data_IF_010299970460
#
_entry.id   IF_010299970460
#
_cell.length_a   1.000
_cell.length_b   1.000
_cell.length_c   1.000
_cell.angle_alpha   90.00
_cell.angle_beta   90.00
_cell.angle_gamma   90.00
#
_symmetry.space_group_name_H-M   'P 1'
#
loop_
_entity.id
_entity.type
_entity.pdbx_description
1 polymer ?
#
# COMPACT_ATOMS: atom_id res chain seq x y z
N UNK A 1 -32.59 3.31 9.83
CA UNK A 1 -31.90 2.97 10.53
C UNK A 1 -32.08 1.36 10.89
N UNK A 2 -30.83 0.41 9.83
CA UNK A 2 -31.55 -0.79 10.59
C UNK A 2 -30.59 -0.90 11.96
N UNK A 3 -30.92 -1.67 13.09
CA UNK A 3 -30.18 -1.53 13.87
C UNK A 3 -29.27 -2.11 13.79
N UNK A 4 -27.89 -1.66 14.28
CA UNK A 4 -26.79 -2.05 14.33
C UNK A 4 -26.58 -2.77 15.79
N UNK A 5 -26.06 -3.48 16.00
CA UNK A 5 -25.76 -4.51 17.23
C UNK A 5 -25.67 -3.43 18.28
N UNK A 6 -26.26 -3.35 18.98
CA UNK A 6 -26.14 -2.45 20.61
C UNK A 6 -25.11 -1.83 20.66
N UNK A 7 -24.20 -3.20 21.14
CA UNK A 7 -22.52 -2.62 21.69
C UNK A 7 -21.93 -2.20 20.43
N UNK A 8 -22.21 -2.07 19.16
CA UNK A 8 -21.68 -1.29 18.07
C UNK A 8 -22.09 0.46 18.49
N UNK A 9 -23.45 0.33 18.61
CA UNK A 9 -23.43 1.74 19.35
C UNK A 9 -23.02 2.13 19.96
N UNK A 10 -22.57 1.41 21.29
CA UNK A 10 -21.95 1.95 22.51
C UNK A 10 -20.28 2.42 22.45
N UNK A 11 -20.10 1.29 21.59
CA UNK A 11 -18.50 1.98 21.26
C UNK A 11 -18.24 3.49 20.76
N UNK A 12 -19.28 2.89 19.87
CA UNK A 12 -18.75 4.27 18.58
C UNK A 12 -19.11 6.01 20.07
N UNK A 13 -20.44 5.16 20.72
CA UNK A 13 -20.35 7.10 21.32
C UNK A 13 -19.32 6.72 22.24
N UNK A 14 -18.65 5.62 22.92
CA UNK A 14 -17.75 5.88 23.62
C UNK A 14 -16.37 6.60 23.11
N UNK A 15 -16.12 6.02 21.65
CA UNK A 15 -14.85 6.63 20.83
C UNK A 15 -15.45 8.00 20.78
N UNK A 16 -16.76 8.52 20.41
CA UNK A 16 -16.67 9.77 20.53
C UNK A 16 -16.81 10.71 21.37
N UNK A 17 -17.13 10.37 22.83
CA UNK A 17 -16.75 10.48 23.92
C UNK A 17 -15.03 11.17 24.15
N UNK A 18 -14.82 9.89 24.25
CA UNK A 18 -13.12 10.30 24.63
C UNK A 18 -11.89 10.39 23.43
N UNK A 19 -12.44 10.63 22.20
CA UNK A 19 -11.49 10.43 21.26
C UNK A 19 -10.08 11.58 21.48
N UNK A 20 -10.36 12.47 22.13
CA UNK A 20 -9.30 13.11 21.98
C UNK A 20 -7.92 12.74 22.93
N UNK A 21 -8.69 11.99 24.62
CA UNK A 21 -7.99 11.37 25.30
C UNK A 21 -6.60 10.08 24.54
N UNK A 22 -7.87 9.09 23.62
CA UNK A 22 -7.26 8.00 22.79
C UNK A 22 -6.41 8.48 21.82
N UNK A 23 -6.64 9.67 21.20
CA UNK A 23 -5.66 10.00 20.27
C UNK A 23 -4.59 10.52 20.91
N UNK A 24 -4.40 11.37 21.96
CA UNK A 24 -3.30 11.82 22.41
C UNK A 24 -2.38 10.99 23.39
N UNK A 25 -3.03 9.97 24.20
CA UNK A 25 -2.28 8.94 24.89
C UNK A 25 -1.70 7.98 23.93
N UNK A 26 -2.40 7.72 22.72
CA UNK A 26 -1.42 6.88 21.01
C UNK A 26 -0.60 7.88 20.93
N UNK A 27 -0.62 8.87 20.74
CA UNK A 27 0.54 9.82 19.74
C UNK A 27 1.44 9.99 20.70
N UNK A 28 1.46 10.29 21.99
CA UNK A 28 2.43 10.57 22.78
C UNK A 28 2.62 9.49 23.94
N UNK A 29 2.63 8.33 24.18
CA UNK A 29 3.11 7.19 24.89
C UNK A 29 3.81 7.36 25.89
N UNK A 30 4.87 7.99 25.65
CA UNK A 30 6.64 8.66 26.35
C UNK A 30 6.35 9.78 26.97
N UNK A 31 5.07 10.29 26.68
CA UNK A 31 5.03 12.14 26.32
C UNK A 31 5.70 12.72 25.01
N UNK A 32 5.14 14.11 25.40
CA UNK A 32 5.19 14.81 24.16
C UNK A 32 6.52 15.10 23.57
N UNK A 33 6.81 14.81 21.97
CA UNK A 33 8.22 14.81 21.40
C UNK A 33 7.87 16.07 19.61
N UNK A 34 9.08 16.65 19.94
CA UNK A 34 9.02 17.61 18.44
C UNK A 34 8.88 16.64 17.77
N UNK A 35 8.06 16.88 16.91
CA UNK A 35 7.59 16.42 15.55
C UNK A 35 8.44 16.40 14.03
N UNK A 36 9.30 17.46 14.59
CA UNK A 36 10.55 18.18 13.42
C UNK A 36 11.96 18.02 14.00
N UNK A 37 11.95 17.97 15.23
CA UNK A 37 13.67 17.69 15.69
C UNK A 37 13.62 16.39 16.85
N UNK A 38 12.84 16.10 17.18
CA UNK A 38 12.99 14.96 18.13
C UNK A 38 13.36 14.90 19.71
N UNK A 39 13.37 16.26 19.85
CA UNK A 39 13.30 16.92 21.37
C UNK A 39 12.13 16.47 22.34
N UNK A 40 11.82 16.29 23.51
CA UNK A 40 11.41 15.49 24.29
C UNK A 40 10.92 16.77 25.50
N UNK A 41 11.54 17.89 25.52
CA UNK A 41 11.26 18.80 26.23
C UNK A 41 10.49 20.17 25.61
N UNK A 42 9.00 19.67 25.88
CA UNK A 42 8.51 21.05 25.12
C UNK A 42 7.25 21.13 25.92
N UNK A 43 6.94 22.42 25.98
CA UNK A 43 5.85 23.05 26.49
C UNK A 43 4.66 22.79 26.17
N UNK A 44 3.51 22.83 27.38
CA UNK A 44 2.28 22.85 26.73
C UNK A 44 1.00 23.89 26.73
N UNK A 45 0.78 24.38 26.26
CA UNK A 45 0.23 25.53 26.45
C UNK A 45 -1.80 24.86 26.67
N UNK A 46 -2.24 25.92 27.64
CA UNK A 46 -3.78 25.86 27.96
C UNK A 46 -4.45 25.40 26.72
N UNK A 47 -4.51 25.54 25.28
CA UNK A 47 -5.17 25.50 24.35
C UNK A 47 -4.49 24.36 23.66
N UNK A 48 -3.68 23.33 24.02
CA UNK A 48 -3.21 22.03 23.65
C UNK A 48 -2.17 22.14 22.42
N UNK A 49 -1.81 23.67 22.19
CA UNK A 49 -0.57 23.42 21.57
C UNK A 49 0.65 23.16 22.43
N UNK A 50 1.57 22.61 21.81
CA UNK A 50 2.80 22.63 21.93
C UNK A 50 4.17 23.34 21.28
N UNK A 51 5.42 23.85 22.32
CA UNK A 51 6.21 24.64 22.01
C UNK A 51 7.63 23.81 22.48
N UNK A 52 8.82 23.11 21.05
CA UNK A 52 9.36 22.96 21.30
C UNK A 52 10.42 24.06 22.12
N UNK A 53 11.13 23.61 23.05
CA UNK A 53 12.52 24.36 23.56
C UNK A 53 13.47 24.35 22.87
N UNK A 54 14.02 23.20 21.71
CA UNK A 54 15.55 23.37 21.02
C UNK A 54 15.15 24.32 20.09
N UNK A 55 14.24 23.59 18.87
CA UNK A 55 14.44 24.45 17.72
C UNK A 55 13.11 25.79 17.55
N UNK A 56 12.48 25.79 18.71
CA UNK A 56 10.89 27.03 18.86
C UNK A 56 9.83 26.64 18.12
N UNK A 57 10.08 26.09 17.34
CA UNK A 57 8.60 25.75 16.28
C UNK A 57 7.46 25.14 17.60
N UNK A 58 6.12 25.53 17.49
CA UNK A 58 5.00 25.21 18.03
C UNK A 58 4.19 24.57 17.06
N UNK A 59 3.58 23.13 17.28
CA UNK A 59 2.90 21.94 17.19
C UNK A 59 1.24 21.77 18.37
N UNK A 60 0.71 20.78 17.00
CA UNK A 60 -0.51 20.54 17.76
C UNK A 60 -0.11 18.81 18.02
N UNK A 61 -1.15 18.03 18.80
CA UNK A 61 -1.17 16.56 18.59
C UNK A 61 -1.16 16.08 17.07
N UNK A 62 -1.93 16.61 16.07
CA UNK A 62 -1.98 16.13 14.99
C UNK A 62 -0.59 16.82 13.99
N UNK A 63 0.07 17.52 14.61
CA UNK A 63 1.26 17.53 13.56
C UNK A 63 1.92 16.76 13.20
N UNK A 64 2.25 16.52 11.86
CA UNK A 64 2.96 15.92 11.23
C UNK A 64 2.39 14.60 11.29
N UNK A 65 1.25 14.33 11.45
CA UNK A 65 0.20 13.20 11.09
C UNK A 65 -0.52 12.92 9.97
N UNK A 66 -1.01 12.29 9.49
CA UNK A 66 -2.26 12.29 8.84
C UNK A 66 -3.79 12.89 8.84
N UNK A 67 -3.79 13.43 10.52
CA UNK A 67 -4.60 14.59 11.05
C UNK A 67 -3.98 15.63 10.79
N UNK A 68 -2.80 16.36 10.54
CA UNK A 68 -2.65 17.47 10.13
C UNK A 68 -3.12 18.76 8.99
N UNK A 69 -3.31 19.70 10.61
CA UNK A 69 -4.61 20.93 9.87
C UNK A 69 -6.14 20.44 9.51
N UNK A 70 -6.40 18.94 10.46
CA UNK A 70 -7.76 18.79 9.85
C UNK A 70 -8.60 20.23 10.83
N UNK A 71 -9.78 20.15 10.10
CA UNK A 71 -10.67 21.13 9.99
C UNK A 71 -11.98 20.26 11.10
N UNK A 72 -11.38 19.08 10.69
CA UNK A 72 -12.43 17.74 11.04
C UNK A 72 -12.62 16.87 12.52
N UNK A 73 -13.13 17.31 13.19
CA UNK A 73 -12.86 16.70 14.81
C UNK A 73 -12.50 15.61 14.80
N UNK A 74 -11.25 14.98 15.65
CA UNK A 74 -10.94 14.18 15.99
C UNK A 74 -11.56 12.86 16.20
N UNK A 75 -12.78 12.67 17.05
CA UNK A 75 -13.49 12.23 17.28
C UNK A 75 -14.64 11.10 15.76
N UNK A 76 -14.84 12.19 14.42
CA UNK A 76 -14.68 11.64 13.54
C UNK A 76 -14.07 10.95 12.64
N UNK A 77 -12.91 11.11 13.04
CA UNK A 77 -11.57 10.26 12.29
C UNK A 77 -11.51 8.90 13.15
N UNK A 78 -11.76 9.03 14.39
CA UNK A 78 -11.13 8.02 15.16
C UNK A 78 -12.43 7.47 15.29
N UNK A 79 -14.15 7.55 14.91
CA UNK A 79 -14.97 6.72 14.13
C UNK A 79 -14.76 6.11 12.98
N UNK A 80 -14.18 6.92 11.97
CA UNK A 80 -13.98 6.30 10.59
C UNK A 80 -12.92 5.28 10.62
N UNK A 81 -11.78 5.18 11.48
CA UNK A 81 -10.67 4.61 11.72
C UNK A 81 -11.41 3.14 12.37
N UNK A 82 -12.40 3.19 13.11
CA UNK A 82 -13.15 2.30 13.74
C UNK A 82 -13.59 1.69 12.75
N UNK A 83 -14.68 2.25 12.16
CA UNK A 83 -15.66 1.86 11.07
C UNK A 83 -15.14 0.89 10.03
N UNK A 84 -14.31 2.21 9.29
CA UNK A 84 -13.27 1.14 7.95
C UNK A 84 -12.88 -0.59 8.15
N UNK A 85 -11.71 -0.46 9.55
CA UNK A 85 -11.17 -1.85 10.66
C UNK A 85 -11.98 -2.65 10.61
N UNK A 86 -13.74 -2.22 10.73
CA UNK A 86 -14.63 -3.15 11.12
C UNK A 86 -14.58 -4.83 9.92
N UNK A 87 -15.06 -5.58 10.19
CA UNK A 87 -15.57 -6.65 9.13
C UNK A 87 -16.21 -6.40 7.68
N UNK A 88 -17.40 -5.56 7.66
CA UNK A 88 -17.60 -4.81 6.61
C UNK A 88 -17.56 -3.70 5.71
N UNK A 89 -16.31 -2.93 6.80
CA UNK A 89 -16.00 -1.17 6.18
C UNK A 89 -17.46 -0.49 6.32
N UNK A 90 -17.10 0.44 5.96
CA UNK A 90 -18.57 1.69 5.91
C UNK A 90 -18.29 2.46 4.67
N UNK A 91 -19.16 2.49 4.00
CA UNK A 91 -19.73 3.73 3.48
C UNK A 91 -19.37 5.02 3.78
N UNK A 92 -19.37 6.33 2.82
CA UNK A 92 -19.17 7.54 2.91
C UNK A 92 -20.42 8.03 2.90
N UNK A 93 -21.42 7.64 2.59
CA UNK A 93 -22.65 7.87 3.44
C UNK A 93 -23.02 7.68 4.65
N UNK A 94 -22.65 5.86 5.18
CA UNK A 94 -22.60 5.69 6.60
C UNK A 94 -22.00 6.80 7.51
N UNK A 95 -20.72 6.73 7.12
CA UNK A 95 -19.73 7.64 7.90
C UNK A 95 -20.68 9.22 8.31
N UNK A 96 -21.05 9.79 7.30
CA UNK A 96 -21.60 11.30 7.06
C UNK A 96 -22.42 11.00 8.22
N UNK A 97 -23.43 9.85 8.15
CA UNK A 97 -24.62 9.72 8.89
C UNK A 97 -23.93 9.48 10.72
N UNK A 98 -23.03 8.65 10.68
CA UNK A 98 -22.95 8.74 12.09
C UNK A 98 -22.04 10.07 12.50
N UNK A 99 -20.99 10.85 11.74
CA UNK A 99 -20.80 11.65 12.59
C UNK A 99 -20.89 13.37 11.98
N UNK A 100 -22.39 13.58 11.65
CA UNK A 100 -22.51 14.55 11.12
C UNK A 100 -21.81 15.53 10.26
N UNK A 101 -20.78 15.51 9.16
CA UNK A 101 -19.68 15.52 8.13
C UNK A 101 -20.62 15.52 6.91
N UNK A 102 -20.26 16.33 6.02
CA UNK A 102 -20.85 16.22 4.55
C UNK A 102 -20.39 14.54 4.35
N UNK A 103 -21.13 14.33 3.24
CA UNK A 103 -20.59 13.26 2.59
C UNK A 103 -18.89 13.37 1.90
N UNK A 104 -19.06 14.12 1.04
CA UNK A 104 -17.90 14.51 0.40
C UNK A 104 -16.36 14.43 1.29
N UNK A 105 -16.90 15.12 2.56
CA UNK A 105 -15.86 15.01 3.71
C UNK A 105 -15.10 13.63 4.07
N UNK A 106 -16.37 13.10 4.27
CA UNK A 106 -16.58 11.43 4.64
C UNK A 106 -15.57 10.88 3.03
N UNK A 107 -15.88 10.88 2.26
CA UNK A 107 -15.46 10.43 1.45
C UNK A 107 -13.77 10.85 1.55
N UNK A 108 -13.41 12.20 1.39
CA UNK A 108 -12.00 12.88 1.37
C UNK A 108 -11.36 11.59 2.99
N UNK A 109 -11.89 11.90 3.82
CA UNK A 109 -11.30 11.18 5.30
C UNK A 109 -11.00 9.64 4.87
N UNK A 110 -12.20 8.88 4.17
CA UNK A 110 -11.56 7.57 4.42
C UNK A 110 -10.55 7.09 2.92
N UNK A 111 -10.46 8.51 2.26
CA UNK A 111 -9.34 7.93 1.15
C UNK A 111 -8.14 8.28 1.74
N UNK A 112 -8.03 9.41 2.51
CA UNK A 112 -6.79 10.02 3.59
C UNK A 112 -6.00 8.27 4.36
N UNK A 113 -7.88 7.52 5.13
CA UNK A 113 -7.08 6.27 6.02
C UNK A 113 -6.49 5.27 5.01
N UNK A 114 -7.24 5.04 3.98
CA UNK A 114 -6.70 4.24 2.76
C UNK A 114 -5.39 4.33 2.45
N UNK A 115 -5.04 6.07 2.36
CA UNK A 115 -3.47 5.98 2.08
C UNK A 115 -2.46 5.65 3.13
N UNK A 116 -2.99 6.08 4.36
CA UNK A 116 -2.03 5.50 5.50
C UNK A 116 -2.16 4.48 5.93
N UNK A 117 -2.93 3.71 5.12
CA UNK A 117 -2.68 1.63 5.16
C UNK A 117 -1.75 1.39 4.17
N UNK A 118 -1.20 2.18 3.48
CA UNK A 118 -0.30 1.49 2.27
C UNK A 118 0.81 0.98 3.04
N UNK A 119 0.98 -0.44 2.18
CA UNK A 119 1.77 -1.39 2.69
C UNK A 119 3.40 -1.14 3.12
N UNK A 120 3.86 0.08 3.22
CA UNK A 120 5.28 0.05 3.47
C UNK A 120 5.60 -0.64 4.33
N UNK A 121 6.53 -1.14 5.12
CA UNK A 121 6.71 -1.72 6.29
C UNK A 121 6.57 -3.14 6.55
N UNK A 122 5.29 -3.66 5.71
CA UNK A 122 5.06 -5.11 5.75
C UNK A 122 6.31 -5.70 4.86
N UNK A 123 6.92 -7.05 6.04
CA UNK A 123 8.07 -7.26 5.28
C UNK A 123 7.44 -8.75 5.10
N UNK A 124 7.08 -9.58 4.24
CA UNK A 124 7.20 -10.83 3.79
C UNK A 124 8.10 -12.33 4.27
N UNK A 125 8.28 -13.13 4.41
CA UNK A 125 9.32 -13.83 4.55
C UNK A 125 8.81 -15.39 4.49
N UNK A 126 9.99 -16.27 4.30
CA UNK A 126 9.83 -17.92 3.74
C UNK A 126 9.41 -18.31 2.57
N UNK A 127 8.38 -18.82 2.29
CA UNK A 127 7.14 -19.16 1.30
C UNK A 127 5.97 -18.27 0.58
N UNK A 128 6.54 -17.61 -0.31
CA UNK A 128 5.85 -16.38 -0.70
C UNK A 128 4.80 -16.61 -1.86
N UNK A 129 3.95 -17.09 -1.97
CA UNK A 129 3.04 -17.06 -2.93
C UNK A 129 3.01 -15.96 -3.70
N UNK A 130 2.84 -16.12 -5.32
CA UNK A 130 3.06 -14.40 -5.94
C UNK A 130 2.31 -14.69 -7.10
N UNK A 131 1.16 -14.27 -7.65
CA UNK A 131 0.46 -14.12 -9.13
C UNK A 131 -0.40 -12.69 -9.40
N UNK A 132 -0.69 -12.64 -10.08
CA UNK A 132 -1.46 -11.65 -10.71
C UNK A 132 -3.03 -11.18 -11.29
N UNK A 133 -3.79 -10.54 -10.62
CA UNK A 133 -4.96 -10.58 -10.99
C UNK A 133 -5.66 -9.18 -11.66
N UNK A 134 -6.82 -9.20 -12.29
CA UNK A 134 -6.80 -8.13 -13.15
C UNK A 134 -8.48 -7.65 -12.68
N UNK A 135 -8.56 -6.73 -11.58
CA UNK A 135 -9.63 -6.36 -11.57
C UNK A 135 -10.59 -4.89 -12.69
N UNK A 136 -11.89 -5.04 -12.06
CA UNK A 136 -12.11 -4.59 -13.27
C UNK A 136 -13.40 -5.16 -13.68
N UNK A 137 -14.99 -4.45 -14.62
CA UNK A 137 -16.14 -4.71 -14.64
C UNK A 137 -15.30 -5.89 -15.50
N UNK A 138 -16.62 -6.88 -15.93
CA UNK A 138 -16.81 -8.15 -16.80
C UNK A 138 -16.59 -7.62 -17.96
N UNK A 139 -15.83 -7.64 -19.22
CA UNK A 139 -15.73 -7.69 -20.34
C UNK A 139 -16.99 -7.82 -21.32
N UNK A 140 -17.56 -8.74 -20.33
CA UNK A 140 -19.48 -9.54 -21.31
C UNK A 140 -20.51 -7.93 -20.67
N UNK A 141 -20.16 -7.59 -19.63
CA UNK A 141 -21.19 -6.70 -19.40
C UNK A 141 -20.71 -5.09 -19.98
N UNK A 142 -19.76 -4.93 -20.34
CA UNK A 142 -19.45 -3.58 -21.19
C UNK A 142 -20.61 -3.31 -22.32
N UNK A 143 -21.41 -2.30 -22.51
CA UNK A 143 -21.80 -1.69 -23.69
C UNK A 143 -21.50 -2.26 -24.83
N UNK A 144 -21.73 -1.60 -26.14
CA UNK A 144 -21.00 -2.36 -27.39
C UNK A 144 -20.54 -1.36 -27.61
N UNK A 145 -21.03 0.03 -27.82
CA UNK A 145 -20.15 1.12 -27.91
C UNK A 145 -19.18 1.36 -27.39
N UNK A 146 -19.20 1.18 -26.11
CA UNK A 146 -18.16 1.67 -25.16
C UNK A 146 -16.39 0.07 -25.97
N UNK A 147 -17.40 -0.97 -26.03
CA UNK A 147 -15.45 -1.91 -26.36
C UNK A 147 -15.72 -1.38 -27.56
N UNK A 148 -16.06 -1.11 -28.33
CA UNK A 148 -15.85 -0.73 -29.93
C UNK A 148 -14.64 0.77 -29.24
N UNK A 149 -14.79 1.47 -28.38
CA UNK A 149 -14.18 2.92 -28.26
C UNK A 149 -13.07 2.40 -27.83
N UNK A 150 -13.22 1.42 -27.35
CA UNK A 150 -11.84 0.40 -26.66
C UNK A 150 -10.93 0.08 -27.67
N UNK A 151 -11.52 -0.70 -28.38
CA UNK A 151 -10.94 -1.35 -29.17
C UNK A 151 -10.45 -0.29 -30.40
N UNK A 152 -10.94 0.95 -30.97
CA UNK A 152 -10.68 1.98 -31.64
C UNK A 152 -9.11 2.78 -30.89
N UNK A 153 -9.88 2.41 -30.04
CA UNK A 153 -8.49 3.89 -29.07
C UNK A 153 -7.06 2.71 -29.22
N UNK A 154 -6.97 1.47 -29.26
CA UNK A 154 -5.93 1.31 -29.01
C UNK A 154 -5.41 0.60 -31.19
N UNK A 155 -6.02 0.57 -31.90
CA UNK A 155 -6.12 0.75 -33.54
C UNK A 155 -6.36 -0.74 -33.67
N UNK A 156 -7.41 -1.69 -32.56
CA UNK A 156 -7.97 -3.02 -32.76
C UNK A 156 -9.21 -3.59 -33.16
N UNK A 157 -9.80 -2.09 -34.15
CA UNK A 157 -10.70 -2.00 -35.00
C UNK A 157 -11.06 -1.49 -35.98
N UNK A 158 -11.31 -2.42 -37.30
CA UNK A 158 -12.09 -2.15 -38.68
C UNK A 158 -13.39 -1.59 -38.88
N UNK A 159 -13.43 -1.31 -40.35
CA UNK A 159 -14.77 -0.56 -40.14
C UNK A 159 -15.55 -1.95 -40.89
N UNK A 160 -16.78 -1.46 -40.36
CA UNK A 160 -17.12 -3.04 -40.79
C UNK A 160 -17.05 -4.32 -39.55
N UNK A 161 -16.23 -4.00 -38.49
CA UNK A 161 -16.27 -5.16 -37.85
C UNK A 161 -17.14 -5.64 -36.85
N UNK A 162 -17.87 -6.89 -36.89
CA UNK A 162 -18.73 -7.07 -35.66
C UNK A 162 -18.48 -7.96 -34.59
N UNK A 163 -18.67 -8.15 -33.33
CA UNK A 163 -18.30 -8.08 -32.04
C UNK A 163 -18.02 -10.13 -32.25
N UNK A 164 -18.79 -10.75 -32.96
CA UNK A 164 -18.63 -12.61 -33.12
C UNK A 164 -17.20 -12.05 -34.16
N UNK A 165 -16.91 -11.37 -35.20
CA UNK A 165 -15.36 -11.65 -35.74
C UNK A 165 -14.12 -10.67 -35.34
N UNK A 166 -14.57 -10.33 -33.84
CA UNK A 166 -13.12 -9.81 -33.57
C UNK A 166 -11.98 -10.97 -33.23
N UNK A 167 -11.04 -10.62 -33.67
CA UNK A 167 -10.22 -11.88 -33.18
C UNK A 167 -10.04 -11.75 -31.26
N UNK A 168 -10.25 -12.68 -30.82
CA UNK A 168 -9.44 -13.27 -29.40
C UNK A 168 -8.39 -12.68 -28.84
N UNK A 169 -7.58 -12.40 -29.65
CA UNK A 169 -5.83 -11.96 -29.22
C UNK A 169 -6.32 -10.09 -28.90
N UNK A 170 -7.22 -9.51 -29.91
CA UNK A 170 -7.17 -7.51 -29.71
C UNK A 170 -8.32 -7.62 -28.19
N UNK A 171 -9.35 -8.58 -27.99
CA UNK A 171 -10.06 -8.48 -26.81
C UNK A 171 -9.39 -8.59 -25.44
N UNK A 172 -8.56 -9.82 -25.71
CA UNK A 172 -7.41 -10.01 -24.68
C UNK A 172 -6.97 -8.89 -24.32
N UNK A 173 -6.59 -8.00 -25.46
CA UNK A 173 -5.43 -6.45 -25.05
C UNK A 173 -6.52 -5.71 -24.61
N UNK A 174 -7.39 -5.32 -25.12
CA UNK A 174 -8.33 -4.34 -25.06
C UNK A 174 -8.81 -4.40 -23.50
N UNK A 175 -8.96 -6.04 -23.08
CA UNK A 175 -9.16 -6.48 -21.65
C UNK A 175 -8.22 -5.98 -20.52
N UNK A 176 -6.85 -6.18 -21.01
CA UNK A 176 -5.87 -5.90 -20.00
C UNK A 176 -5.19 -4.71 -20.12
N UNK A 177 -6.03 -3.63 -21.42
CA UNK A 177 -6.20 -2.37 -20.94
C UNK A 177 -7.17 -1.71 -19.81
N UNK A 178 -8.51 -2.42 -20.09
CA UNK A 178 -9.41 -1.92 -19.22
C UNK A 178 -9.39 -2.10 -17.74
N UNK A 179 -9.07 -3.49 -17.56
CA UNK A 179 -8.78 -3.96 -15.95
C UNK A 179 -7.69 -2.93 -15.57
N UNK A 180 -7.87 -3.59 -14.12
CA UNK A 180 -6.50 -2.94 -13.57
C UNK A 180 -5.46 -4.09 -13.16
N UNK A 181 -4.49 -4.56 -13.75
CA UNK A 181 -3.59 -5.64 -13.18
C UNK A 181 -3.24 -5.41 -11.71
N UNK A 182 -2.90 -6.97 -10.38
CA UNK A 182 -2.88 -6.14 -9.06
C UNK A 182 -1.53 -6.98 -9.46
N UNK A 183 -0.77 -7.00 -9.33
CA UNK A 183 0.32 -7.70 -8.03
C UNK A 183 -0.27 -8.33 -6.73
N UNK A 184 -0.07 -9.56 -6.24
CA UNK A 184 -0.31 -9.93 -5.11
C UNK A 184 1.10 -10.84 -5.03
N UNK A 185 1.32 -11.00 -3.55
CA UNK A 185 2.11 -11.83 -2.85
C UNK A 185 1.57 -12.10 -1.29
N UNK A 186 1.46 -13.32 -1.03
CA UNK A 186 1.18 -13.99 0.31
C UNK A 186 2.01 -15.22 1.32
N UNK A 187 2.66 -15.12 2.03
CA UNK A 187 3.57 -15.28 2.96
C UNK A 187 2.80 -16.68 3.87
N UNK A 188 1.19 -16.98 4.30
CA UNK A 188 0.81 -17.86 4.67
C UNK A 188 -0.50 -17.23 5.56
N UNK A 189 0.38 -15.93 5.88
CA UNK A 189 0.20 -15.07 7.42
C UNK A 189 -0.28 -13.32 6.83
N UNK A 190 0.44 -13.23 6.00
CA UNK A 190 0.38 -11.25 5.67
C UNK A 190 0.14 -11.39 4.08
N UNK A 191 -0.56 -10.37 3.40
CA UNK A 191 -0.44 -10.45 2.25
C UNK A 191 0.38 -8.76 1.91
N UNK A 192 0.59 -8.69 0.71
CA UNK A 192 0.84 -7.43 -0.05
C UNK A 192 0.23 -7.31 -1.65
N UNK A 193 -0.94 -5.96 -1.66
CA UNK A 193 -1.28 -6.45 -3.16
C UNK A 193 -0.84 -4.92 -3.81
N UNK A 194 -0.43 -4.90 -4.97
CA UNK A 194 0.53 -3.65 -5.40
C UNK A 194 -0.71 -3.96 -6.83
N UNK A 195 -1.13 -2.86 -7.20
CA UNK A 195 -1.92 -2.40 -8.69
C UNK A 195 -0.65 -2.15 -9.18
N UNK A 196 -0.47 -2.88 -10.51
CA UNK A 196 0.80 -2.60 -11.66
C UNK A 196 0.00 -1.53 -12.69
N UNK A 197 1.37 -1.56 -13.53
CA UNK A 197 0.91 -0.77 -14.88
C UNK A 197 0.04 -1.66 -16.02
N UNK A 198 -0.55 -1.01 -16.61
CA UNK A 198 -1.52 -2.14 -17.21
C UNK A 198 -0.06 -3.35 -18.34
N UNK A 199 0.49 -2.25 -18.75
CA UNK A 199 1.80 -2.84 -19.68
C UNK A 199 2.82 -3.12 -18.61
N UNK A 200 3.36 -4.16 -17.50
CA UNK A 200 4.58 -4.27 -16.84
C UNK A 200 5.26 -5.90 -17.26
N UNK A 201 6.17 -5.67 -17.05
CA UNK A 201 7.30 -7.00 -16.86
C UNK A 201 7.77 -7.74 -15.54
N UNK A 202 8.68 -8.55 -16.12
CA UNK A 202 9.03 -9.31 -14.49
C UNK A 202 10.55 -8.45 -14.09
N UNK A 203 10.60 -7.26 -14.48
CA UNK A 203 11.38 -6.54 -13.29
C UNK A 203 11.02 -5.35 -12.72
N UNK A 204 9.60 -4.84 -13.52
CA UNK A 204 8.44 -4.35 -12.38
C UNK A 204 8.02 -5.16 -11.01
N UNK A 205 7.91 -6.77 -11.67
CA UNK A 205 7.25 -7.57 -10.35
C UNK A 205 8.23 -7.57 -9.59
N UNK A 206 9.51 -7.59 -9.56
CA UNK A 206 10.57 -7.93 -8.98
C UNK A 206 11.01 -7.22 -8.36
N UNK A 207 11.00 -6.13 -8.83
CA UNK A 207 11.18 -4.40 -7.80
C UNK A 207 10.30 -4.43 -6.47
N UNK A 208 8.83 -5.00 -7.19
CA UNK A 208 8.00 -4.66 -5.74
C UNK A 208 8.33 -5.80 -4.57
N UNK A 209 8.71 -7.17 -5.35
CA UNK A 209 8.86 -7.84 -4.45
C UNK A 209 10.30 -8.07 -3.63
N UNK A 210 11.04 -8.00 -3.93
CA UNK A 210 12.44 -7.05 -3.31
C UNK A 210 12.28 -6.20 -2.30
N UNK A 211 10.84 -4.97 -2.46
CA UNK A 211 10.88 -4.04 -1.58
C UNK A 211 9.71 -4.71 -0.30
N UNK A 212 9.03 -5.73 -0.41
CA UNK A 212 7.79 -6.40 0.05
C UNK A 212 8.41 -7.62 1.16
N UNK A 213 9.69 -7.84 0.64
CA UNK A 213 10.45 -9.16 0.91
C UNK A 213 11.62 -9.37 2.03
N UNK A 214 11.88 -10.08 2.76
CA UNK A 214 13.13 -9.96 3.68
C UNK A 214 13.64 -11.15 3.43
N UNK A 215 13.69 -12.29 3.97
CA UNK A 215 14.12 -13.87 4.05
C UNK A 215 13.20 -14.44 3.34
N UNK A 216 13.57 -14.12 1.72
CA UNK A 216 12.88 -15.07 0.95
C UNK A 216 13.66 -16.42 0.97
N UNK A 217 12.38 -17.42 1.40
CA UNK A 217 13.13 -19.08 0.92
C UNK A 217 12.96 -19.27 -0.67
N UNK A 218 11.93 -19.35 -0.73
CA UNK A 218 10.84 -19.46 -2.26
C UNK A 218 9.96 -18.76 -2.56
N UNK A 219 9.49 -17.91 -4.14
CA UNK A 219 8.50 -17.68 -4.49
C UNK A 219 7.94 -18.74 -5.01
N UNK A 220 6.45 -19.09 -4.73
CA UNK A 220 5.83 -19.98 -5.15
C UNK A 220 4.86 -19.32 -6.58
N UNK A 221 5.13 -19.75 -8.00
CA UNK A 221 3.69 -19.25 -8.91
C UNK A 221 3.39 -19.96 -9.58
N UNK A 222 2.93 -19.49 -10.51
CA UNK A 222 2.42 -20.55 -11.93
C UNK A 222 3.67 -20.58 -12.88
N UNK A 223 3.46 -21.02 -14.29
CA UNK A 223 3.94 -21.12 -15.24
C UNK A 223 4.35 -20.10 -16.29
N UNK A 224 4.19 -18.56 -15.78
CA UNK A 224 4.19 -17.51 -16.50
C UNK A 224 5.12 -17.17 -16.59
N UNK A 225 5.69 -16.73 -17.97
CA UNK A 225 7.41 -16.20 -18.10
C UNK A 225 7.81 -15.28 -17.41
N UNK A 226 6.76 -14.36 -16.89
CA UNK A 226 7.02 -13.37 -15.84
C UNK A 226 8.02 -14.18 -14.83
N UNK A 227 7.94 -14.97 -14.70
CA UNK A 227 8.39 -15.82 -13.12
C UNK A 227 9.66 -16.48 -13.36
N UNK A 228 9.50 -16.90 -14.65
CA UNK A 228 11.01 -17.53 -15.34
C UNK A 228 12.00 -16.34 -15.14
N UNK A 229 12.13 -15.58 -15.90
CA UNK A 229 13.05 -14.35 -15.94
C UNK A 229 13.32 -13.96 -14.77
N UNK A 230 12.71 -13.81 -13.71
CA UNK A 230 12.58 -13.76 -11.78
C UNK A 230 13.57 -14.59 -11.65
N UNK A 231 13.39 -15.73 -11.70
CA UNK A 231 14.28 -17.01 -11.69
C UNK A 231 15.71 -16.97 -12.05
N UNK A 232 15.68 -16.41 -13.06
CA UNK A 232 17.22 -15.88 -14.27
C UNK A 232 18.27 -15.24 -13.12
N UNK A 233 17.15 -14.66 -12.16
CA UNK A 233 18.27 -13.37 -11.34
C UNK A 233 18.57 -13.61 -10.75
N UNK A 234 18.65 -15.16 -10.16
CA UNK A 234 18.55 -15.80 -8.42
C UNK A 234 17.92 -15.76 -7.57
N UNK A 235 16.76 -15.23 -7.83
CA UNK A 235 15.67 -15.39 -6.32
C UNK A 235 14.90 -17.42 -6.74
N UNK A 236 14.98 -18.08 -6.27
CA UNK A 236 14.59 -19.59 -5.97
C UNK A 236 13.06 -19.53 -6.38
N UNK A 237 12.41 -19.87 -7.46
CA UNK A 237 11.05 -19.48 -7.64
C UNK A 237 10.30 -21.19 -8.09
N UNK A 238 10.02 -21.47 -7.64
CA UNK A 238 9.11 -22.89 -7.52
C UNK A 238 7.97 -22.51 -8.50
N UNK A 239 7.93 -23.00 -9.46
CA UNK A 239 6.73 -23.10 -10.31
C UNK A 239 6.09 -24.39 -10.74
N UNK A 240 4.58 -23.85 -10.51
CA UNK A 240 3.46 -25.28 -10.60
C UNK A 240 2.90 -25.25 -11.58
N UNK A 241 2.67 -26.07 -12.39
CA UNK A 241 1.93 -26.55 -13.72
C UNK A 241 0.26 -26.51 -13.48
N UNK A 242 0.03 -25.93 -13.25
CA UNK A 242 -1.40 -25.67 -13.64
C UNK A 242 -2.61 -26.61 -14.47
N UNK A 243 -1.75 -26.81 -15.48
CA UNK A 243 -2.40 -27.61 -16.94
C UNK A 243 -2.41 -29.17 -16.78
N UNK A 244 -1.28 -29.42 -15.48
CA UNK A 244 -1.81 -31.10 -15.12
C UNK A 244 -2.29 -31.13 -13.33
N UNK A 245 -3.04 -29.79 -13.38
CA UNK A 245 -3.67 -29.84 -11.95
C UNK A 245 -3.00 -29.99 -10.97
N UNK A 246 -1.90 -29.77 -10.67
CA UNK A 246 -0.59 -30.24 -9.22
C UNK A 246 -0.67 -28.66 -9.09
N UNK A 247 -2.17 -28.10 -8.39
CA UNK A 247 -2.07 -27.07 -7.13
C UNK A 247 -0.97 -27.21 -5.72
N UNK A 248 -0.38 -28.73 -5.94
CA UNK A 248 0.59 -29.05 -4.51
C UNK A 248 1.69 -29.54 -5.77
N UNK A 249 2.91 -29.11 -4.95
CA UNK A 249 4.20 -30.14 -5.18
C UNK A 249 4.87 -30.47 -3.79
N UNK A 250 4.60 -31.15 -3.36
CA UNK A 250 4.91 -31.26 -2.34
C UNK A 250 4.37 -30.55 -0.95
N UNK A 251 5.21 -29.58 -0.29
CA UNK A 251 4.46 -28.26 1.00
C UNK A 251 4.57 -27.30 -0.55
N UNK A 252 4.67 -27.06 -1.28
CA UNK A 252 4.38 -25.83 -1.56
C UNK A 252 3.13 -25.62 -2.61
N UNK A 253 2.09 -24.55 -2.50
CA UNK A 253 1.19 -24.58 -3.15
C UNK A 253 0.93 -22.98 -4.03
N UNK A 254 0.07 -22.76 -5.21
CA UNK A 254 -0.06 -21.55 -4.92
C UNK A 254 -1.99 -21.12 -4.79
N UNK A 255 -2.40 -21.73 -3.93
CA UNK A 255 -4.00 -21.96 -3.42
C UNK A 255 -3.72 -20.63 -2.31
N UNK A 256 -2.56 -20.23 -1.50
CA UNK A 256 -2.66 -19.42 -0.63
C UNK A 256 -3.04 -17.75 -1.58
N UNK A 257 -2.47 -17.39 -2.85
CA UNK A 257 -2.51 -16.31 -3.42
C UNK A 257 -4.34 -16.38 -4.10
N UNK A 258 -4.28 -17.58 -4.80
CA UNK A 258 -5.62 -17.51 -5.62
C UNK A 258 -6.92 -17.33 -4.07
N UNK A 259 -6.91 -17.75 -3.26
CA UNK A 259 -7.65 -17.40 -1.86
C UNK A 259 -8.01 -16.28 -1.74
N UNK A 260 -6.71 -15.42 -1.18
CA UNK A 260 -6.32 -14.20 -1.57
C UNK A 260 -7.28 -13.60 -2.81
N UNK A 261 -7.38 -13.81 -3.62
CA UNK A 261 -7.83 -12.82 -4.70
C UNK A 261 -9.48 -13.62 -5.45
N UNK A 262 -9.85 -14.49 -4.35
CA UNK A 262 -10.91 -14.52 -4.47
C UNK A 262 -12.02 -13.65 -3.08
N UNK A 263 -10.49 -13.34 -1.73
CA UNK A 263 -11.70 -12.75 -1.17
C UNK A 263 -11.47 -11.64 -1.75
N UNK A 264 -10.60 -10.93 -2.08
CA UNK A 264 -10.61 -9.57 -3.08
C UNK A 264 -11.53 -9.29 -3.64
N UNK A 265 -12.10 -10.12 -5.11
CA UNK A 265 -13.19 -10.02 -5.99
C UNK A 265 -14.61 -10.19 -5.15
N UNK A 266 -14.65 -10.90 -4.35
CA UNK A 266 -15.81 -10.50 -3.66
C UNK A 266 -16.15 -9.24 -3.13
N UNK A 267 -15.25 -9.03 -2.34
CA UNK A 267 -15.06 -7.69 -1.62
C UNK A 267 -15.21 -6.23 -2.59
N UNK A 268 -14.16 -6.14 -3.71
CA UNK A 268 -14.67 -5.28 -4.50
C UNK A 268 -15.77 -5.26 -5.43
N UNK A 269 -16.48 -6.69 -5.43
CA UNK A 269 -17.97 -6.51 -5.86
C UNK A 269 -18.68 -6.22 -4.87
N UNK A 270 -18.81 -6.41 -3.89
CA UNK A 270 -19.87 -6.21 -2.64
C UNK A 270 -20.15 -5.47 -1.93
N UNK A 271 -18.64 -4.49 -1.32
CA UNK A 271 -18.76 -3.37 -0.53
C UNK A 271 -17.67 -2.24 -0.94
N UNK A 272 -16.96 -2.50 -2.14
CA UNK A 272 -16.48 -0.97 -2.76
C UNK A 272 -16.84 -0.69 -3.77
N UNK A 273 -18.15 -1.24 -4.19
CA UNK A 273 -19.14 -0.66 -5.29
C UNK A 273 -18.24 0.04 -5.92
N UNK A 274 -17.46 -0.81 -7.05
CA UNK A 274 -17.25 -0.09 -8.15
C UNK A 274 -15.66 1.39 -8.06
N UNK A 275 -14.55 1.12 -6.90
CA UNK A 275 -13.59 2.00 -7.13
C UNK A 275 -13.01 2.60 -8.79
N UNK A 276 -13.18 3.68 -8.72
CA UNK A 276 -12.34 4.25 -10.14
C UNK A 276 -11.27 3.72 -10.06
N UNK A 277 -10.43 3.64 -11.22
CA UNK A 277 -9.17 2.70 -11.42
C UNK A 277 -7.93 3.51 -11.00
N UNK A 278 -7.89 5.03 -10.82
CA UNK A 278 -6.90 5.47 -9.81
C UNK A 278 -7.27 5.42 -8.87
N UNK A 279 -7.98 4.96 -8.31
CA UNK A 279 -7.94 4.88 -6.50
C UNK A 279 -7.90 3.29 -6.25
N UNK A 280 -8.24 2.37 -7.18
CA UNK A 280 -7.95 0.89 -6.71
C UNK A 280 -6.53 0.73 -5.43
N UNK A 281 -5.41 1.51 -5.83
CA UNK A 281 -4.39 1.09 -5.20
C UNK A 281 -4.87 1.72 -3.59
N UNK A 282 -5.91 2.42 -3.00
CA UNK A 282 -6.19 2.85 -2.09
C UNK A 282 -7.17 1.50 -1.29
N UNK A 283 -7.93 1.00 -1.95
CA UNK A 283 -8.73 0.00 -1.73
C UNK A 283 -7.93 -1.48 -1.22
N UNK A 284 -6.94 -1.66 -2.01
CA UNK A 284 -5.41 -2.31 -2.27
C UNK A 284 -5.52 -2.28 -0.33
N UNK A 285 -4.65 -0.93 -0.09
CA UNK A 285 -4.01 -0.88 0.99
C UNK A 285 -5.58 -1.25 2.46
N UNK A 286 -6.55 -0.78 2.17
CA UNK A 286 -7.48 -1.14 3.01
C UNK A 286 -7.75 -2.63 3.39
N UNK A 287 -7.46 -3.03 2.20
CA UNK A 287 -7.67 -4.50 2.21
C UNK A 287 -6.69 -5.41 2.61
N UNK A 288 -5.39 -5.12 2.37
CA UNK A 288 -3.86 -5.11 2.85
C UNK A 288 -4.54 -5.43 4.50
N UNK A 289 -4.14 -4.18 5.21
CA UNK A 289 -4.40 -4.26 6.09
C UNK A 289 -5.16 -4.84 7.15
N UNK A 290 -6.64 -4.90 6.53
CA UNK A 290 -7.54 -5.83 7.30
C UNK A 290 -7.32 -7.36 6.87
N UNK A 291 -6.31 -7.41 6.23
CA UNK A 291 -6.63 -9.20 6.04
C UNK A 291 -4.96 -9.68 7.06
N UNK A 292 -3.85 -8.66 7.27
CA UNK A 292 -3.03 -8.41 8.05
C UNK A 292 -3.48 -8.35 9.45
N UNK A 293 -4.44 -7.91 10.28
CA UNK A 293 -4.70 -7.57 11.13
C UNK A 293 -5.98 -8.23 11.33
N UNK A 294 -6.38 -9.67 10.99
CA UNK A 294 -7.74 -9.97 10.95
C UNK A 294 -8.20 -10.87 12.18
N UNK A 295 -6.66 -11.14 12.85
CA UNK A 295 -6.79 -12.10 14.26
C UNK A 295 -6.84 -10.79 15.39
N UNK A 296 -6.47 -9.52 15.34
CA UNK A 296 -6.51 -8.54 15.93
C UNK A 296 -7.83 -8.24 16.81
N UNK A 297 -7.96 -7.87 17.68
CA UNK A 297 -9.77 -7.35 17.94
C UNK A 297 -9.94 -5.92 17.52
N UNK A 298 -11.31 -6.03 17.54
CA UNK A 298 -11.68 -4.31 16.77
C UNK A 298 -11.15 -3.33 17.18
N UNK A 299 -10.61 -3.29 18.65
CA UNK A 299 -9.71 -2.55 19.53
C UNK A 299 -7.99 -2.40 19.36
N UNK A 300 -7.63 -3.54 19.02
CA UNK A 300 -6.48 -3.60 18.83
C UNK A 300 -5.91 -2.94 17.05
N UNK A 301 -6.89 -3.35 16.37
CA UNK A 301 -7.02 -3.18 15.35
C UNK A 301 -6.82 -1.52 14.72
N UNK A 302 -7.90 -0.64 15.81
CA UNK A 302 -8.07 0.54 15.75
C UNK A 302 -6.54 1.24 16.17
N UNK A 303 -5.92 0.60 17.46
CA UNK A 303 -5.07 1.34 18.06
C UNK A 303 -4.04 1.00 16.78
N UNK A 304 -3.67 0.06 16.37
CA UNK A 304 -2.71 0.04 15.04
C UNK A 304 -3.10 0.68 13.73
N UNK A 305 -3.70 1.23 13.34
CA UNK A 305 -4.58 2.24 12.73
C UNK A 305 -4.59 3.78 13.08
N UNK A 306 -4.56 3.90 13.91
CA UNK A 306 -4.01 5.33 14.89
C UNK A 306 -2.66 5.69 15.08
N UNK A 307 -1.79 4.72 15.29
CA UNK A 307 -0.56 4.20 15.10
C UNK A 307 0.00 4.78 13.67
N UNK A 308 -0.80 3.87 12.57
CA UNK A 308 0.00 4.23 11.32
C UNK A 308 -0.72 5.49 10.39
N UNK A 309 -1.71 5.93 11.05
CA UNK A 309 -1.93 7.27 10.91
C UNK A 309 -1.34 8.52 11.52
N UNK A 310 -0.70 8.29 12.91
CA UNK A 310 0.48 8.99 13.66
C UNK A 310 1.69 9.27 12.76
N UNK A 311 2.36 7.80 12.30
CA UNK A 311 3.49 8.10 12.04
C UNK A 311 3.71 7.66 10.68
N UNK A 312 2.97 7.51 9.45
CA UNK A 312 3.13 8.00 8.43
C UNK A 312 3.34 10.00 7.57
N UNK A 313 3.09 10.37 9.07
CA UNK A 313 3.29 11.78 8.34
C UNK A 313 2.18 12.53 7.74
N UNK A 314 2.34 13.62 6.74
CA UNK A 314 0.99 14.52 6.29
C UNK A 314 0.70 13.84 5.43
N UNK A 315 -1.05 13.63 5.20
CA UNK A 315 -1.40 13.40 3.71
C UNK A 315 -2.28 14.44 3.06
N UNK A 316 -1.66 15.40 2.11
CA UNK A 316 -2.54 16.15 1.14
C UNK A 316 -3.83 16.02 0.64
N UNK A 317 -4.45 16.86 0.22
CA UNK A 317 -5.69 16.38 -0.57
C UNK A 317 -5.13 15.95 -2.33
N UNK A 318 -4.06 16.93 -2.58
CA UNK A 318 -3.15 16.71 -3.76
C UNK A 318 -2.65 15.12 -3.82
N UNK A 319 -2.35 14.82 -2.62
CA UNK A 319 -1.71 12.94 -3.11
C UNK A 319 -2.92 12.14 -3.06
N UNK A 320 -4.54 12.73 -2.97
CA UNK A 320 -5.68 11.82 -3.02
C UNK A 320 -6.22 11.95 -4.62
N UNK A 321 -6.67 13.39 -5.03
CA UNK A 321 -7.39 14.03 -6.24
C UNK A 321 -6.44 13.64 -7.60
N UNK A 322 -4.70 14.19 -7.25
CA UNK A 322 -4.27 13.77 -8.05
C UNK A 322 -3.34 12.26 -7.91
N UNK A 323 -4.23 11.29 -7.26
CA UNK A 323 -3.82 10.20 -7.25
C UNK A 323 -4.05 9.15 -7.99
N UNK A 324 -2.29 8.99 -8.57
CA UNK A 324 -2.13 8.45 -10.16
C UNK A 324 -0.54 7.89 -9.51
N UNK A 325 -1.28 7.01 -8.55
CA UNK A 325 0.53 5.78 -7.58
C UNK A 325 1.11 5.34 -9.25
N UNK A 326 0.43 4.90 -10.32
CA UNK A 326 1.16 4.78 -11.59
C UNK A 326 2.14 5.88 -11.93
N UNK A 327 1.65 7.40 -11.70
CA UNK A 327 3.13 8.88 -11.71
C UNK A 327 3.68 8.59 -11.14
N UNK A 328 3.40 8.54 -9.90
CA UNK A 328 4.11 8.59 -8.34
C UNK A 328 5.26 6.71 -8.31
N UNK A 329 4.87 5.56 -8.74
CA UNK A 329 5.72 4.61 -9.36
C UNK A 329 6.50 4.55 -10.46
N UNK A 330 6.21 5.33 -11.49
CA UNK A 330 7.02 5.94 -12.78
C UNK A 330 8.02 7.02 -12.36
N UNK A 331 7.57 7.81 -11.60
CA UNK A 331 8.53 8.75 -10.91
C UNK A 331 9.70 8.26 -10.03
N UNK A 332 9.63 6.80 -9.74
CA UNK A 332 9.76 6.25 -8.54
C UNK A 332 11.07 5.48 -9.97
N UNK A 333 11.02 5.27 -11.51
CA UNK A 333 11.87 5.26 -12.00
C UNK A 333 12.88 6.00 -11.89
N UNK A 334 14.49 5.68 -11.20
CA UNK A 334 15.78 6.60 -10.70
C UNK A 334 15.23 7.82 -12.23
N UNK A 335 15.15 9.01 -11.76
CA UNK A 335 14.94 10.24 -12.67
C UNK A 335 16.33 10.13 -12.50
N UNK A 336 17.37 9.99 -13.77
CA UNK A 336 18.81 9.65 -13.59
C UNK A 336 19.17 9.53 -12.38
N UNK A 337 19.67 8.44 -11.82
CA UNK A 337 20.68 8.49 -11.06
C UNK A 337 21.83 9.11 -11.21
N UNK A 338 22.64 9.82 -10.67
CA UNK A 338 23.58 10.72 -11.52
C UNK A 338 24.89 11.01 -10.51
N UNK A 339 24.87 10.41 -9.33
CA UNK A 339 25.62 10.39 -8.39
C UNK A 339 26.14 8.91 -7.64
N UNK A 340 27.29 9.12 -7.31
CA UNK A 340 27.36 7.60 -6.22
C UNK A 340 26.94 7.39 -4.73
N UNK A 341 26.66 8.73 -4.06
CA UNK A 341 26.00 8.67 -3.40
C UNK A 341 24.50 8.07 -3.17
N UNK A 342 23.88 8.76 -4.58
CA UNK A 342 22.65 7.87 -4.66
C UNK A 342 22.42 6.27 -4.95
N UNK A 343 23.45 5.45 -5.33
CA UNK A 343 24.04 4.24 -5.37
C UNK A 343 24.36 3.97 -3.89
N UNK A 344 25.12 4.07 -3.46
CA UNK A 344 25.13 4.24 -1.85
C UNK A 344 23.54 3.48 -1.11
N UNK A 345 22.86 4.57 -1.44
CA UNK A 345 21.50 4.15 -0.81
C UNK A 345 20.57 2.74 -1.53
N UNK A 346 20.57 2.71 -2.45
CA UNK A 346 20.04 2.21 -3.40
C UNK A 346 21.01 0.24 -3.45
N UNK A 347 21.72 0.07 -2.86
CA UNK A 347 22.93 -0.34 -3.34
C UNK A 347 23.21 -1.16 -4.92
N UNK A 348 24.50 -1.86 -4.45
CA UNK A 348 25.04 -2.01 -5.89
C UNK A 348 23.96 -3.21 -6.54
N UNK A 349 24.04 -2.65 -8.19
CA UNK A 349 23.11 -3.89 -8.76
C UNK A 349 23.77 -5.44 -8.70
N UNK A 350 23.04 -6.25 -8.27
CA UNK A 350 23.25 -7.56 -7.76
C UNK A 350 23.80 -8.71 -9.44
N UNK A 351 23.60 -8.00 -10.55
CA UNK A 351 23.97 -8.63 -11.98
C UNK A 351 25.21 -7.36 -12.53
N UNK A 352 25.76 -6.92 -11.89
CA UNK A 352 26.78 -5.93 -12.31
C UNK A 352 27.69 -6.21 -11.90
N UNK A 353 28.80 -6.48 -13.17
CA UNK A 353 30.61 -6.47 -12.46
C UNK A 353 31.07 -5.31 -12.23
N UNK A 354 30.99 -4.08 -13.22
CA UNK A 354 30.73 -3.07 -13.20
C UNK A 354 29.97 -1.74 -13.92
N UNK A 355 30.09 -1.11 -13.52
CA UNK A 355 28.95 -0.02 -13.95
C UNK A 355 29.84 1.52 -14.21
N UNK A 356 29.49 2.30 -15.01
CA UNK A 356 29.56 3.29 -15.21
C UNK A 356 28.70 4.88 -14.55
N UNK A 357 29.65 5.38 -13.58
CA UNK A 357 28.86 6.36 -12.97
C UNK A 357 29.68 7.72 -13.01
N UNK A 358 28.71 8.56 -13.74
CA UNK A 358 29.39 10.43 -14.55
C UNK A 358 30.66 10.15 -14.95
N UNK A 359 30.96 8.81 -15.85
CA UNK A 359 31.53 8.87 -16.88
C UNK A 359 33.10 7.87 -16.23
N UNK A 360 32.98 7.51 -15.14
CA UNK A 360 33.67 6.62 -14.35
C UNK A 360 33.32 5.62 -14.21
N UNK A 361 33.94 4.15 -14.46
CA UNK A 361 33.86 3.26 -14.22
C UNK A 361 34.20 2.70 -12.76
N UNK A 362 33.23 2.09 -12.14
CA UNK A 362 33.47 1.32 -11.17
C UNK A 362 33.09 -0.26 -10.58
N UNK A 363 33.97 -0.58 -10.00
CA UNK A 363 33.65 -2.56 -9.97
C UNK A 363 32.75 -2.37 -8.69
N UNK A 364 32.69 -3.80 -8.43
CA UNK A 364 32.12 -3.96 -7.00
C UNK A 364 32.00 -4.12 -6.14
N UNK A 365 33.86 -4.52 -6.04
CA UNK A 365 34.50 -4.30 -4.65
C UNK A 365 34.76 -2.82 -4.29
N UNK A 366 35.22 -2.11 -5.47
CA UNK A 366 34.93 -0.69 -5.49
C UNK A 366 34.32 0.09 -4.46
N UNK A 367 32.94 0.11 -5.20
CA UNK A 367 31.89 0.64 -4.94
C UNK A 367 31.65 0.24 -2.94
N UNK A 368 31.68 -0.98 -2.77
CA UNK A 368 31.41 -1.29 -1.76
C UNK A 368 32.54 -0.99 -0.48
N UNK A 369 33.34 -0.69 -1.20
CA UNK A 369 34.88 0.13 -0.43
C UNK A 369 34.43 1.51 0.02
N UNK A 370 33.85 2.08 -0.90
CA UNK A 370 33.48 3.72 -1.17
C UNK A 370 31.72 3.94 -0.12
N UNK A 371 31.08 2.74 -0.25
CA UNK A 371 29.97 2.70 0.34
C UNK A 371 30.11 2.93 2.03
N UNK A 372 31.20 2.16 2.58
CA UNK A 372 31.79 1.48 3.87
C UNK A 372 32.21 2.91 4.08
N UNK A 373 32.69 3.14 3.48
CA UNK A 373 33.80 4.52 4.15
C UNK A 373 32.30 5.51 4.26
N UNK A 374 31.49 5.68 3.52
CA UNK A 374 30.23 6.84 3.53
C UNK A 374 29.12 6.39 4.92
N UNK A 375 29.18 5.32 4.78
CA UNK A 375 28.42 5.00 6.00
C UNK A 375 29.10 5.26 7.27
N UNK A 376 30.28 5.06 7.17
CA UNK A 376 31.20 5.31 8.94
C UNK A 376 31.03 6.29 9.00
N UNK A 377 31.41 7.58 7.74
CA UNK A 377 30.75 9.26 8.05
C UNK A 377 29.58 9.33 9.06
N UNK A 378 28.25 8.34 8.55
CA UNK A 378 27.01 8.79 9.13
C UNK A 378 26.29 8.17 10.49
N UNK A 379 27.66 7.20 10.84
CA UNK A 379 27.59 6.89 12.26
C UNK A 379 28.32 7.48 13.33
N UNK A 380 28.03 8.75 13.14
CA UNK A 380 28.57 9.87 14.29
C UNK A 380 27.20 9.59 14.75
N UNK A 381 25.83 9.34 14.82
CA UNK A 381 24.54 9.13 15.79
C UNK A 381 24.05 7.90 15.70
N UNK A 382 24.76 7.37 17.19
CA UNK A 382 23.86 5.77 17.71
C UNK A 382 23.14 6.26 19.04
N UNK A 383 21.97 6.13 18.75
CA UNK A 383 21.62 5.69 19.97
C UNK A 383 21.59 4.19 20.62
N UNK A 384 21.73 4.15 21.65
CA UNK A 384 21.90 2.88 22.60
C UNK A 384 20.29 1.94 22.96
N UNK A 385 20.75 0.68 21.94
CA UNK A 385 19.11 0.35 21.79
C UNK A 385 18.87 -0.61 23.69
N UNK A 386 19.84 -1.23 24.13
CA UNK A 386 19.53 -1.20 26.02
C UNK A 386 18.40 -0.57 27.20
N UNK A 387 18.06 0.57 26.31
CA UNK A 387 17.29 1.33 27.50
C UNK A 387 15.72 0.85 27.10
N UNK A 388 15.64 0.13 26.05
CA UNK A 388 14.10 -0.66 25.71
C UNK A 388 13.88 -1.27 26.27
N UNK A 389 13.54 -1.09 27.66
CA UNK A 389 12.81 -2.41 28.42
C UNK A 389 11.45 -2.09 29.02
N UNK A 390 10.71 -3.01 28.23
CA UNK A 390 9.33 -2.57 28.35
C UNK A 390 8.35 -3.74 29.20
#
# INVERSE_FOLDING_TARGET
>A
MKKLDQKHQQNVIYIIMHAKEIFTKLRWPNGVRCPYCGEVHCWTYKNGMHKCSKCGKCFSDTSNTVFHGTKIPIASWIVALYLITMSKGCSSEELSAYTGITQKSAWFLLHKLREAFRPDGTVLEGDVAVDEVYLGGKWSSIMLHKKIDLLKRYGLWYEGDKERTWHKKNIRRAISEYKQPVYGMNDGKNIVLMAVPNRFDSKDLLDITLKHTGNIQHLVSDQSILYKEIAETGIDVIQMNHSKREFHNGEYSSNRIEGTFSHLKRRYRCHYVRPEKKYIQLYLNEFCFRWNHRDNTSIERLADSIGLCVTRGRVTNKDIYNYNWLSSYHQRKPKHIETLEEWFEYGWPPYAESMEVQGVEYTKKRFEELKAQWEAKRDIWHIDESELVF
#
